data_IF_035644068045
#
_entry.id   IF_035644068045
#
_cell.length_a   1.000
_cell.length_b   1.000
_cell.length_c   1.000
_cell.angle_alpha   90.00
_cell.angle_beta   90.00
_cell.angle_gamma   90.00
#
_symmetry.space_group_name_H-M   'P 1'
#
loop_
_entity.id
_entity.type
_entity.pdbx_description
1 polymer ?
#
# COMPACT_ATOMS: atom_id res chain seq x y z
N UNK A 1 -23.83 -26.05 -5.82
CA UNK A 1 -22.21 -24.65 -5.45
C UNK A 1 -21.30 -26.01 -6.92
N UNK A 2 -21.03 -24.85 -8.25
CA UNK A 2 -19.95 -25.33 -9.15
C UNK A 2 -18.45 -24.88 -8.78
N UNK A 3 -18.03 -26.72 -8.29
CA UNK A 3 -16.55 -26.20 -7.59
C UNK A 3 -15.33 -25.37 -8.36
N UNK A 4 -16.11 -25.18 -9.79
CA UNK A 4 -15.01 -24.16 -10.44
C UNK A 4 -15.17 -22.34 -10.09
N UNK A 5 -16.21 -22.16 -9.19
CA UNK A 5 -16.07 -20.74 -8.93
C UNK A 5 -16.08 -20.64 -7.42
N UNK A 6 -15.07 -21.37 -6.50
CA UNK A 6 -14.47 -20.61 -5.67
C UNK A 6 -13.08 -20.37 -5.45
N UNK A 7 -12.98 -19.50 -4.43
CA UNK A 7 -11.46 -18.50 -4.46
C UNK A 7 -10.42 -19.84 -4.35
N UNK A 8 -9.27 -19.71 -5.05
CA UNK A 8 -7.81 -20.62 -4.67
C UNK A 8 -7.30 -20.77 -3.12
N UNK A 9 -6.71 -21.68 -2.60
CA UNK A 9 -6.72 -21.43 -1.41
C UNK A 9 -5.62 -20.43 -1.08
N UNK A 10 -5.30 -19.57 0.06
CA UNK A 10 -4.71 -18.31 0.00
C UNK A 10 -3.49 -18.78 0.13
N UNK A 11 -2.23 -18.42 0.03
CA UNK A 11 -0.76 -18.89 -0.14
C UNK A 11 0.22 -17.51 0.49
N UNK A 12 0.37 -17.31 1.60
CA UNK A 12 1.52 -16.64 1.84
C UNK A 12 2.22 -15.87 0.73
N UNK A 13 3.00 -16.77 -0.28
CA UNK A 13 3.64 -16.27 -0.75
C UNK A 13 3.19 -15.50 -1.62
N UNK A 14 1.37 -15.58 -2.37
CA UNK A 14 0.80 -14.83 -3.18
C UNK A 14 0.89 -13.41 -2.47
N UNK A 15 0.99 -13.21 -1.42
CA UNK A 15 0.81 -11.71 -0.86
C UNK A 15 2.02 -11.26 -0.59
N UNK A 16 3.50 -11.91 -0.87
CA UNK A 16 4.74 -11.37 -0.61
C UNK A 16 4.96 -10.51 -1.56
N UNK A 17 4.67 -10.16 -3.25
CA UNK A 17 4.82 -9.70 -4.10
C UNK A 17 3.92 -8.16 -4.24
N UNK A 18 2.45 -8.32 -4.03
CA UNK A 18 1.90 -7.12 -3.40
C UNK A 18 2.87 -6.27 -1.88
N UNK A 19 2.76 -7.11 -1.42
CA UNK A 19 3.29 -6.39 -0.02
C UNK A 19 4.30 -5.74 -0.37
N UNK A 20 5.30 -6.09 -1.05
CA UNK A 20 6.94 -5.49 -1.40
C UNK A 20 6.74 -4.56 -1.72
N UNK A 21 5.90 -4.52 -3.24
CA UNK A 21 5.81 -3.33 -4.34
C UNK A 21 5.11 -2.37 -3.61
N UNK A 22 3.98 -2.49 -2.58
CA UNK A 22 2.55 -1.44 -1.75
C UNK A 22 3.96 -0.53 -0.84
N UNK A 23 5.28 -1.48 -0.74
CA UNK A 23 6.44 -1.06 0.72
C UNK A 23 7.19 0.06 -0.40
N UNK A 24 7.85 -0.73 -1.38
CA UNK A 24 9.31 -0.50 -1.77
C UNK A 24 8.63 0.95 -2.62
N UNK A 25 7.59 1.42 -3.16
CA UNK A 25 7.04 2.41 -3.99
C UNK A 25 7.15 3.60 -3.15
N UNK A 26 6.33 3.81 -2.23
CA UNK A 26 5.97 5.03 -1.06
C UNK A 26 7.86 4.84 0.08
N UNK A 27 8.26 3.52 0.40
CA UNK A 27 9.86 3.51 1.03
C UNK A 27 10.78 4.83 0.26
N UNK A 28 10.79 4.01 -1.07
CA UNK A 28 11.83 4.67 -2.39
C UNK A 28 11.92 6.16 -2.60
N UNK A 29 10.49 6.53 -3.02
CA UNK A 29 10.25 8.08 -3.00
C UNK A 29 10.61 9.28 -1.60
N UNK A 30 10.22 8.33 -0.14
CA UNK A 30 10.60 8.89 0.77
C UNK A 30 12.04 9.06 1.12
N UNK A 31 12.45 7.72 0.78
CA UNK A 31 14.39 8.06 1.18
C UNK A 31 14.80 9.11 -0.22
N UNK A 32 14.33 9.22 -1.22
CA UNK A 32 15.10 10.01 -2.20
C UNK A 32 14.62 11.98 -1.69
N UNK A 33 13.10 11.59 -1.03
CA UNK A 33 13.47 12.77 -0.51
C UNK A 33 13.98 13.23 0.41
N UNK A 34 14.12 12.17 1.36
CA UNK A 34 15.10 12.26 2.90
C UNK A 34 16.34 12.67 2.48
N UNK A 35 16.80 12.06 1.40
CA UNK A 35 18.42 12.43 0.69
C UNK A 35 18.53 13.51 -0.26
N UNK A 36 17.43 14.42 -0.71
CA UNK A 36 17.48 15.54 -1.42
C UNK A 36 17.59 16.49 -0.33
N UNK A 37 17.59 16.32 0.89
CA UNK A 37 17.09 17.51 2.14
C UNK A 37 18.55 17.36 2.97
N UNK A 38 18.56 18.75 2.85
CA UNK A 38 20.32 19.22 3.91
C UNK A 38 20.68 18.92 5.39
N UNK A 39 19.43 18.32 5.86
CA UNK A 39 19.69 17.64 6.92
C UNK A 39 19.22 16.09 7.16
N UNK A 40 19.92 15.22 6.55
CA UNK A 40 19.76 14.08 5.89
C UNK A 40 19.30 12.91 7.70
N UNK A 41 18.51 12.46 7.55
CA UNK A 41 17.65 11.21 8.37
C UNK A 41 17.38 11.76 9.81
N UNK A 42 17.14 13.14 9.92
CA UNK A 42 16.68 13.29 11.66
C UNK A 42 15.47 11.97 11.60
N UNK A 43 15.89 12.09 13.67
CA UNK A 43 14.80 11.08 14.45
C UNK A 43 13.25 11.33 13.98
N UNK A 44 12.67 12.22 13.29
CA UNK A 44 11.39 12.29 12.77
C UNK A 44 11.22 11.61 12.08
N UNK A 45 11.63 11.42 10.57
CA UNK A 45 11.86 11.13 9.11
C UNK A 45 11.26 9.29 10.03
N UNK A 46 11.49 8.49 10.81
CA UNK A 46 11.59 7.26 11.16
C UNK A 46 10.14 6.82 11.06
N UNK A 47 9.56 7.83 11.81
CA UNK A 47 7.67 7.35 11.41
C UNK A 47 6.98 7.52 9.99
N UNK A 48 7.63 8.68 9.11
CA UNK A 48 6.87 8.40 7.94
C UNK A 48 7.62 7.19 7.08
N UNK A 49 9.16 7.47 7.07
CA UNK A 49 10.07 6.01 6.44
C UNK A 49 9.30 4.80 7.24
N UNK A 50 8.59 4.75 8.07
CA UNK A 50 8.42 2.83 8.45
C UNK A 50 6.63 2.75 8.13
N UNK A 51 5.90 3.52 8.23
CA UNK A 51 4.47 3.84 8.70
C UNK A 51 3.87 3.95 7.40
N UNK A 52 4.44 4.92 6.74
CA UNK A 52 4.08 5.39 5.20
C UNK A 52 3.82 3.97 4.42
N UNK A 53 5.20 3.74 4.12
CA UNK A 53 5.19 1.89 3.68
C UNK A 53 4.73 1.19 4.33
N UNK A 54 4.44 0.89 5.26
CA UNK A 54 3.80 -0.41 6.01
C UNK A 54 1.75 -0.37 5.12
N UNK A 55 1.82 1.20 5.55
CA UNK A 55 0.31 1.62 5.30
C UNK A 55 0.17 0.85 3.31
N UNK A 56 1.17 1.50 2.59
CA UNK A 56 1.19 1.14 1.37
C UNK A 56 1.72 -0.28 1.04
N UNK A 57 2.00 -0.97 2.19
CA UNK A 57 1.96 -2.69 2.10
C UNK A 57 0.68 -3.48 2.25
N UNK A 58 0.06 -2.47 3.51
CA UNK A 58 -1.40 -3.23 3.56
C UNK A 58 -2.20 -2.93 2.43
N UNK A 59 -2.27 -1.85 1.58
CA UNK A 59 -3.43 -1.67 1.08
C UNK A 59 -3.18 -2.58 -0.52
N UNK A 60 -1.95 -2.82 -0.67
CA UNK A 60 -1.49 -3.22 -1.99
C UNK A 60 -1.56 -5.12 -1.48
N UNK A 61 -1.73 -5.58 -0.36
CA UNK A 61 -2.42 -6.94 0.09
C UNK A 61 -4.19 -6.50 -0.59
N UNK A 62 -4.54 -5.59 0.25
CA UNK A 62 -5.34 -5.87 -0.03
C UNK A 62 -6.34 -5.56 -1.33
N UNK A 63 -5.48 -5.00 -2.39
CA UNK A 63 -5.36 -4.86 -3.88
C UNK A 63 -5.43 -6.32 -4.23
N UNK A 64 -4.78 -7.11 -4.15
CA UNK A 64 -4.38 -8.45 -4.41
C UNK A 64 -5.67 -8.98 -4.14
N UNK A 65 -6.27 -8.83 -2.82
CA UNK A 65 -7.46 -9.93 -2.38
C UNK A 65 -8.71 -8.97 -3.31
N UNK A 66 -8.95 -8.01 -3.30
CA UNK A 66 -10.25 -7.65 -4.34
C UNK A 66 -9.93 -8.14 -5.68
N UNK A 67 -8.75 -7.57 -6.64
CA UNK A 67 -8.72 -7.75 -8.50
C UNK A 67 -8.80 -9.43 -8.47
N UNK A 68 -7.71 -10.36 -7.36
CA UNK A 68 -7.08 -11.18 -7.95
C UNK A 68 -7.71 -12.41 -7.24
N UNK A 69 -7.73 -12.73 -5.83
CA UNK A 69 -8.54 -13.61 -5.40
C UNK A 69 -10.19 -14.07 -4.89
N UNK A 70 -10.67 -12.36 -4.31
CA UNK A 70 -12.11 -12.54 -4.13
C UNK A 70 -12.91 -12.30 -6.12
N UNK A 71 -12.10 -11.36 -6.60
CA UNK A 71 -13.10 -11.09 -8.03
C UNK A 71 -12.00 -11.64 -9.16
N UNK A 72 -11.48 -12.57 -9.46
CA UNK A 72 -10.44 -12.72 -10.37
C UNK A 72 -10.98 -12.85 -11.60
N UNK A 73 -12.21 -12.85 -12.43
CA UNK A 73 -12.77 -12.70 -13.41
C UNK A 73 -13.76 -11.70 -13.82
N UNK A 74 -13.99 -10.92 -15.11
CA UNK A 74 -15.41 -10.29 -15.87
C UNK A 74 -15.22 -8.73 -15.51
N UNK A 75 -15.96 -8.14 -15.44
CA UNK A 75 -16.80 -6.95 -14.73
C UNK A 75 -16.57 -6.58 -13.54
N UNK A 76 -16.73 -7.57 -12.55
CA UNK A 76 -16.15 -7.66 -11.26
C UNK A 76 -14.83 -7.12 -10.79
N UNK A 77 -14.32 -8.01 -11.51
CA UNK A 77 -12.35 -7.33 -11.36
C UNK A 77 -12.12 -6.28 -11.62
N UNK A 78 -12.46 -5.79 -12.87
CA UNK A 78 -12.18 -4.13 -13.33
C UNK A 78 -12.88 -3.25 -12.30
N UNK A 79 -14.11 -3.47 -11.56
CA UNK A 79 -14.72 -2.28 -10.79
C UNK A 79 -13.62 -2.45 -9.50
N UNK A 80 -13.30 -3.37 -9.05
CA UNK A 80 -12.68 -4.51 -7.73
C UNK A 80 -11.09 -3.64 -7.59
N UNK A 81 -10.57 -4.03 -9.06
CA UNK A 81 -9.10 -3.09 -9.32
C UNK A 81 -9.27 -1.65 -9.34
N UNK A 82 -10.31 -1.11 -9.73
CA UNK A 82 -10.65 0.55 -9.99
C UNK A 82 -10.94 0.70 -8.48
N UNK A 83 -11.50 0.16 -7.65
CA UNK A 83 -12.16 0.84 -6.29
C UNK A 83 -10.77 0.10 -5.03
N UNK A 84 -10.25 -1.02 -5.76
CA UNK A 84 -9.02 -1.23 -4.45
C UNK A 84 -7.62 0.22 -4.63
N UNK A 85 -7.82 0.66 -6.13
CA UNK A 85 -6.69 1.45 -6.81
C UNK A 85 -6.71 2.60 -5.57
N UNK A 86 -8.59 3.25 -5.58
CA UNK A 86 -8.29 4.84 -5.53
C UNK A 86 -8.52 4.31 -3.74
N UNK A 87 -8.76 3.19 -2.72
CA UNK A 87 -9.09 2.63 -1.44
C UNK A 87 -7.53 3.37 -1.26
N UNK A 88 -6.21 2.58 -1.99
CA UNK A 88 -4.75 2.68 -1.64
C UNK A 88 -4.56 4.21 -1.84
N UNK A 89 -4.74 4.67 -2.49
CA UNK A 89 -4.81 6.48 -2.82
C UNK A 89 -4.95 7.01 -1.48
N UNK A 90 -6.38 7.04 -0.85
CA UNK A 90 -6.61 7.69 -0.02
C UNK A 90 -5.77 6.74 1.15
N UNK A 91 -6.03 5.77 1.46
CA UNK A 91 -5.33 5.62 2.54
C UNK A 91 -3.07 5.55 2.78
N UNK A 92 -2.79 5.70 2.19
CA UNK A 92 -1.53 6.20 1.88
C UNK A 92 -1.40 7.80 2.19
N UNK A 93 -2.52 8.39 1.35
CA UNK A 93 -2.87 10.26 1.88
C UNK A 93 -2.91 10.24 3.05
N UNK A 94 -3.60 9.72 3.83
CA UNK A 94 -4.15 9.78 4.89
C UNK A 94 -3.56 9.46 5.97
N UNK A 95 -2.67 8.57 5.61
CA UNK A 95 -1.25 8.21 6.34
C UNK A 95 -0.48 9.16 6.68
N UNK A 96 -0.05 9.36 5.35
CA UNK A 96 1.15 10.65 5.34
C UNK A 96 0.21 12.12 6.05
N UNK A 97 -0.81 12.56 5.56
CA UNK A 97 -1.20 13.64 6.64
C UNK A 97 -1.14 13.20 7.99
N UNK A 98 -1.39 12.39 8.55
CA UNK A 98 -1.60 11.89 9.77
C UNK A 98 0.12 12.21 10.77
N UNK A 99 0.65 11.33 9.75
CA UNK A 99 2.08 11.33 10.15
C UNK A 99 2.98 12.67 9.94
N UNK A 100 2.57 13.50 9.30
CA UNK A 100 3.65 14.86 8.97
C UNK A 100 2.78 15.39 10.07
N UNK A 101 1.70 15.30 10.17
CA UNK A 101 1.04 16.10 11.03
C UNK A 101 1.38 15.94 12.64
N UNK A 102 1.67 15.13 13.11
CA UNK A 102 1.57 14.11 14.21
C UNK A 102 3.70 14.56 14.48
N UNK A 103 4.22 14.60 13.42
CA UNK A 103 5.64 15.15 13.42
C UNK A 103 6.08 16.21 13.33
N UNK A 104 4.75 17.20 13.31
CA UNK A 104 4.93 18.61 13.33
C UNK A 104 5.81 18.61 11.67
N UNK A 105 5.65 18.48 11.12
CA UNK A 105 6.43 18.83 9.63
C UNK A 105 5.62 18.68 8.79
N UNK A 106 4.64 19.32 8.85
CA UNK A 106 3.62 19.42 7.19
C UNK A 106 3.90 20.56 6.58
N UNK A 107 4.94 21.41 6.64
CA UNK A 107 5.18 22.58 6.03
C UNK A 107 6.40 22.42 4.47
#
# INVERSE_FOLDING_TARGET
MNPLTSPPPIRTKDLLLPAVLGLVLPTVWLVFLALANENIFQPWMYLPLTLIPLSGSAGAIFFYFMGFHWFPHGTKKLIAIIFSSILYFIILWLTSVFIFNYTGHWH
#
